data_IF_714069052363
#
_entry.id   IF_714069052363
#
_cell.length_a   1.000
_cell.length_b   1.000
_cell.length_c   1.000
_cell.angle_alpha   90.00
_cell.angle_beta   90.00
_cell.angle_gamma   90.00
#
_symmetry.space_group_name_H-M   'P 1'
#
loop_
_entity.id
_entity.type
_entity.pdbx_description
1 polymer ?
#
# COMPACT_ATOMS: atom_id res chain seq x y z
N UNK A 1 23.95 9.07 -3.09
CA UNK A 1 22.94 8.78 -2.34
C UNK A 1 22.20 7.38 -2.81
N UNK A 2 21.36 6.76 -2.59
CA UNK A 2 20.73 5.67 -3.26
C UNK A 2 19.22 5.49 -2.78
N UNK A 3 18.31 5.56 -3.56
CA UNK A 3 16.58 5.56 -3.50
C UNK A 3 16.21 4.11 -3.88
N UNK A 4 15.54 4.37 -3.13
CA UNK A 4 14.74 2.37 -3.59
C UNK A 4 13.08 2.95 -4.34
N UNK A 5 13.05 2.17 -5.79
CA UNK A 5 12.25 2.95 -6.70
C UNK A 5 11.80 1.43 -7.49
N UNK A 6 10.75 1.76 -8.32
CA UNK A 6 9.88 0.33 -8.75
C UNK A 6 9.26 1.44 -9.56
N UNK A 7 8.93 0.60 -10.99
CA UNK A 7 8.57 1.45 -12.19
C UNK A 7 6.98 0.70 -12.70
N UNK A 8 6.83 -0.82 -11.83
CA UNK A 8 5.35 -0.71 -11.86
C UNK A 8 5.13 -2.02 -10.93
N UNK A 9 3.19 -1.54 -10.73
CA UNK A 9 3.42 -2.18 -9.42
C UNK A 9 3.20 -4.05 -9.25
N UNK A 10 4.00 -4.47 -8.22
CA UNK A 10 3.73 -5.90 -8.11
C UNK A 10 4.22 -6.12 -6.58
N UNK A 11 5.19 -7.57 -6.66
CA UNK A 11 5.58 -8.11 -5.18
C UNK A 11 6.79 -7.20 -5.08
N UNK A 12 7.22 -6.72 -3.62
CA UNK A 12 8.06 -5.55 -3.24
C UNK A 12 9.50 -6.17 -3.53
N UNK A 13 9.70 -7.57 -3.53
CA UNK A 13 11.00 -8.59 -3.80
C UNK A 13 11.20 -8.61 -5.09
N UNK A 14 10.24 -8.69 -6.11
CA UNK A 14 10.30 -8.67 -7.49
C UNK A 14 10.49 -6.81 -8.20
N UNK A 15 9.73 -6.38 -7.75
CA UNK A 15 9.77 -4.76 -8.45
C UNK A 15 11.12 -3.82 -7.99
N UNK A 16 11.16 -3.68 -6.49
CA UNK A 16 12.41 -3.05 -5.67
C UNK A 16 13.60 -2.86 -6.44
N UNK A 17 14.14 -1.43 -6.81
CA UNK A 17 15.30 -1.69 -6.86
C UNK A 17 15.91 -0.78 -6.47
N UNK A 18 17.37 -0.54 -5.53
CA UNK A 18 17.99 0.47 -5.25
C UNK A 18 18.94 1.11 -6.69
N UNK A 19 18.51 2.37 -6.60
CA UNK A 19 19.06 3.43 -7.51
C UNK A 19 19.92 4.36 -7.28
N UNK A 20 21.15 4.44 -8.03
CA UNK A 20 22.30 5.30 -7.36
C UNK A 20 21.72 6.62 -7.57
N UNK A 21 21.44 7.96 -7.03
CA UNK A 21 21.18 9.21 -7.01
C UNK A 21 22.49 9.96 -7.71
N UNK A 22 21.70 10.96 -8.86
CA UNK A 22 22.83 11.77 -8.89
C UNK A 22 23.53 12.67 -7.56
N UNK A 23 24.46 13.43 -8.17
CA UNK A 23 25.46 14.38 -7.24
C UNK A 23 24.66 15.05 -6.23
N UNK A 24 24.61 15.40 -5.19
CA UNK A 24 23.92 16.38 -4.31
C UNK A 24 23.92 17.78 -4.63
N UNK A 25 22.94 18.44 -5.19
CA UNK A 25 22.97 19.60 -5.45
C UNK A 25 22.82 20.67 -4.45
N UNK A 26 23.32 21.50 -4.41
CA UNK A 26 22.99 22.60 -3.00
C UNK A 26 21.34 23.29 -3.14
N UNK A 27 20.70 22.84 -1.79
CA UNK A 27 18.79 23.54 -1.66
C UNK A 27 19.15 24.90 -2.43
N UNK A 28 18.27 24.97 -2.69
CA UNK A 28 17.50 26.37 -2.97
C UNK A 28 17.10 26.98 -2.14
N UNK A 29 17.16 28.52 -2.11
CA UNK A 29 16.84 29.00 -1.08
C UNK A 29 15.10 28.53 -0.55
N UNK A 30 15.31 28.51 1.04
CA UNK A 30 14.11 28.53 1.38
C UNK A 30 13.88 26.30 1.60
N UNK A 31 14.83 25.80 0.74
CA UNK A 31 15.03 24.23 0.96
C UNK A 31 16.03 23.76 1.75
N UNK A 32 15.89 22.48 2.67
CA UNK A 32 16.88 21.62 3.28
C UNK A 32 17.20 20.77 2.40
N UNK A 33 18.54 20.25 3.01
CA UNK A 33 18.90 19.14 2.39
C UNK A 33 18.72 18.22 3.92
N UNK A 34 18.18 16.60 3.86
CA UNK A 34 17.76 16.16 4.91
C UNK A 34 18.29 14.88 4.46
N UNK A 35 19.21 14.47 5.20
CA UNK A 35 20.07 12.48 5.50
C UNK A 35 19.19 11.70 6.23
N UNK A 36 18.30 11.00 5.49
CA UNK A 36 17.57 10.09 6.61
C UNK A 36 18.30 8.98 7.07
N UNK A 37 17.99 8.71 8.63
CA UNK A 37 18.97 7.95 9.30
C UNK A 37 18.36 6.29 9.54
N UNK A 38 16.96 6.54 9.41
CA UNK A 38 16.22 4.92 9.16
C UNK A 38 14.89 5.47 8.54
N UNK A 39 14.20 4.42 7.94
CA UNK A 39 12.73 4.39 7.53
C UNK A 39 12.27 3.34 7.58
N UNK A 40 11.20 3.25 8.87
CA UNK A 40 10.17 1.69 8.87
C UNK A 40 9.50 1.49 8.03
N UNK A 41 9.44 0.18 7.66
CA UNK A 41 8.53 -0.60 6.22
C UNK A 41 6.99 -0.58 7.11
N UNK A 42 6.71 0.06 6.80
CA UNK A 42 4.92 -0.29 7.03
C UNK A 42 3.87 -1.11 5.91
N UNK A 43 2.63 -1.79 6.72
CA UNK A 43 1.90 -2.33 5.43
C UNK A 43 1.24 -1.47 4.87
N UNK A 44 1.21 -0.08 4.93
CA UNK A 44 0.64 0.80 3.82
C UNK A 44 1.52 1.19 2.66
N UNK A 45 3.17 0.90 2.84
CA UNK A 45 3.89 1.53 2.06
C UNK A 45 4.21 -0.01 0.84
N UNK A 46 3.86 -1.45 1.59
CA UNK A 46 3.81 -2.64 0.64
C UNK A 46 2.52 -2.32 -0.04
N UNK A 47 1.49 -1.76 0.16
CA UNK A 47 0.04 -2.03 -0.40
C UNK A 47 0.01 -0.98 -1.59
N UNK A 48 0.76 0.22 -1.26
CA UNK A 48 1.12 1.24 -2.64
C UNK A 48 2.01 0.36 -3.32
N UNK A 49 3.18 -0.17 -2.83
CA UNK A 49 3.98 -0.72 -3.98
C UNK A 49 3.17 -2.06 -4.74
N UNK A 50 2.22 -2.62 -4.43
CA UNK A 50 1.18 -3.53 -4.80
C UNK A 50 0.29 -3.27 -5.72
N UNK A 51 0.44 -1.49 -5.64
CA UNK A 51 -1.00 -1.10 -6.03
C UNK A 51 -2.33 -1.43 -5.55
N UNK A 52 -2.10 -1.19 -3.90
CA UNK A 52 -3.87 -2.53 -3.50
C UNK A 52 -3.94 -0.94 -2.56
N UNK A 53 -3.11 0.12 -2.50
CA UNK A 53 -3.15 1.14 -1.75
C UNK A 53 -4.99 1.60 -1.51
N UNK A 54 -5.49 2.04 -2.35
CA UNK A 54 -7.23 2.39 -2.90
C UNK A 54 -8.14 1.22 -2.20
N UNK A 55 -7.50 -0.12 -2.51
CA UNK A 55 -8.32 -1.24 -2.37
C UNK A 55 -8.33 -0.78 -0.38
N UNK A 56 -7.58 -0.99 0.28
CA UNK A 56 -7.32 -1.02 1.37
C UNK A 56 -7.71 -0.26 2.63
N UNK A 57 -7.59 1.70 1.68
CA UNK A 57 -8.33 2.59 2.58
C UNK A 57 -9.73 2.48 2.53
N UNK A 58 -10.46 2.50 1.53
CA UNK A 58 -11.55 1.90 1.35
C UNK A 58 -11.99 0.43 2.52
N UNK A 59 -11.92 -0.62 2.37
CA UNK A 59 -11.97 -1.55 3.65
C UNK A 59 -11.60 -1.40 4.96
N UNK A 60 -10.68 -0.30 5.31
CA UNK A 60 -10.45 0.45 6.81
C UNK A 60 -11.52 1.57 7.05
N UNK A 61 -12.29 2.19 5.61
CA UNK A 61 -13.08 3.04 6.39
C UNK A 61 -14.50 2.71 6.50
N UNK A 62 -14.77 1.57 6.02
CA UNK A 62 -15.93 0.79 6.16
C UNK A 62 -15.84 -0.14 7.16
N UNK A 63 -14.49 -0.67 7.66
CA UNK A 63 -14.49 -1.29 9.12
C UNK A 63 -14.79 -0.20 10.42
N UNK A 64 -14.05 1.45 10.05
CA UNK A 64 -14.58 2.14 11.13
C UNK A 64 -15.97 2.83 11.13
N UNK A 65 -16.51 2.43 10.03
CA UNK A 65 -18.11 3.12 10.04
C UNK A 65 -19.21 1.88 9.93
N UNK A 66 -18.70 0.94 10.09
CA UNK A 66 -19.44 -0.08 10.99
C UNK A 66 -20.54 0.50 12.00
N UNK A 67 -21.80 0.79 12.03
CA UNK A 67 -22.04 0.46 13.71
C UNK A 67 -21.58 -0.14 14.49
N UNK A 68 -21.05 0.55 15.75
CA UNK A 68 -20.86 -0.39 16.86
C UNK A 68 -21.65 -1.25 17.72
N UNK A 69 -23.01 -1.13 16.88
CA UNK A 69 -24.23 -1.78 17.68
C UNK A 69 -24.16 -3.09 17.15
N UNK A 70 -23.66 -4.04 17.82
CA UNK A 70 -24.11 -5.59 18.04
C UNK A 70 -25.00 -6.40 17.07
N UNK A 71 -24.17 -6.22 15.73
CA UNK A 71 -24.09 -7.71 15.02
C UNK A 71 -22.94 -8.27 14.50
N UNK A 72 -23.34 -9.17 15.22
CA UNK A 72 -22.28 -10.28 14.26
C UNK A 72 -23.10 -11.10 12.98
N UNK A 73 -22.23 -10.57 12.34
CA UNK A 73 -23.20 -10.84 11.12
C UNK A 73 -21.45 -11.23 9.92
N UNK A 74 -21.05 -12.99 10.29
CA UNK A 74 -19.99 -13.54 9.54
C UNK A 74 -20.37 -13.64 8.40
N UNK A 75 -20.19 -12.65 7.41
CA UNK A 75 -20.34 -13.06 5.98
C UNK A 75 -19.59 -14.00 5.58
N UNK A 76 -19.96 -15.37 5.66
CA UNK A 76 -19.68 -16.74 4.83
C UNK A 76 -20.20 -16.02 3.56
N UNK A 77 -18.98 -16.34 2.63
CA UNK A 77 -18.44 -16.54 1.36
C UNK A 77 -19.74 -17.81 1.00
N UNK A 78 -20.92 -17.63 0.51
CA UNK A 78 -21.83 -18.70 -0.48
C UNK A 78 -21.71 -18.45 -1.65
N UNK A 79 -20.70 -19.90 -2.01
CA UNK A 79 -20.75 -20.07 -3.28
C UNK A 79 -22.22 -20.18 -3.63
N UNK A 80 -22.60 -19.64 -5.07
CA UNK A 80 -23.73 -19.87 -5.93
C UNK A 80 -23.05 -20.88 -7.39
N UNK A 81 -22.92 -21.70 -6.82
CA UNK A 81 -22.63 -23.08 -7.59
C UNK A 81 -24.14 -24.25 -7.45
N UNK A 82 -24.72 -24.62 -8.99
CA UNK A 82 -25.91 -25.62 -9.35
C UNK A 82 -27.29 -24.76 -8.41
N UNK A 83 -28.40 -24.88 -9.06
CA UNK A 83 -29.05 -25.46 -10.16
C UNK A 83 -30.12 -24.61 -11.14
N UNK A 84 -30.77 -25.62 -12.24
CA UNK A 84 -31.46 -26.13 -12.83
C UNK A 84 -31.58 -26.24 -14.07
N UNK A 85 -31.22 -27.11 -14.63
CA UNK A 85 -31.79 -28.27 -15.20
C UNK A 85 -33.92 -28.05 -15.57
N UNK A 86 -34.11 -28.06 -16.46
CA UNK A 86 -35.14 -28.32 -17.35
C UNK A 86 -35.52 -27.94 -18.11
#
# INVERSE_FOLDING_TARGET
>A
MSTIRYSEFGHPLTVLRTEADDKETAPAKGQVALRFLAAPINVSDLSQIQGSLIRQTWQQNFFWRAPQDGARQFITRRSRRHEFAR
#
